data_IF_202607626601
#
_entry.id   IF_202607626601
#
_cell.length_a   1.000
_cell.length_b   1.000
_cell.length_c   1.000
_cell.angle_alpha   90.00
_cell.angle_beta   90.00
_cell.angle_gamma   90.00
#
_symmetry.space_group_name_H-M   'P 1'
#
loop_
_entity.id
_entity.type
_entity.pdbx_description
1 polymer ?
#
# COMPACT_ATOMS: atom_id res chain seq x y z
N UNK A 1 -7.58 -12.10 -38.50
CA UNK A 1 -8.01 -10.38 -39.49
C UNK A 1 -8.50 -9.25 -38.80
N UNK A 2 -7.28 -7.67 -39.44
CA UNK A 2 -8.44 -6.53 -39.11
C UNK A 2 -8.63 -6.28 -37.33
N UNK A 3 -7.84 -5.66 -36.80
CA UNK A 3 -6.95 -3.79 -37.11
C UNK A 3 -8.07 -3.18 -37.33
N UNK A 4 -7.99 -1.61 -37.06
CA UNK A 4 -8.47 -0.49 -36.68
C UNK A 4 -8.39 0.10 -35.66
N UNK A 5 -7.96 1.17 -34.87
CA UNK A 5 -7.76 2.71 -35.74
C UNK A 5 -7.81 3.69 -34.98
N UNK A 6 -6.68 3.95 -34.29
CA UNK A 6 -6.67 5.35 -33.41
C UNK A 6 -6.45 6.65 -34.67
N UNK A 7 -7.76 7.27 -34.49
CA UNK A 7 -7.29 8.70 -35.07
C UNK A 7 -8.18 9.87 -34.65
N UNK A 8 -7.28 10.36 -34.11
CA UNK A 8 -7.57 11.99 -34.01
C UNK A 8 -8.66 12.62 -32.58
N UNK A 9 -8.77 13.53 -32.13
CA UNK A 9 -8.60 14.95 -32.26
C UNK A 9 -7.47 15.78 -31.13
N UNK A 10 -6.80 16.74 -32.12
CA UNK A 10 -5.81 17.84 -31.16
C UNK A 10 -7.08 19.17 -31.49
N UNK A 11 -6.73 19.67 -30.01
CA UNK A 11 -6.89 21.59 -30.17
C UNK A 11 -6.32 22.07 -28.51
N UNK A 12 -4.96 22.54 -28.08
CA UNK A 12 -5.22 24.11 -27.90
C UNK A 12 -6.05 24.73 -27.15
N UNK A 13 -5.18 24.78 -25.59
CA UNK A 13 -3.86 25.39 -25.54
C UNK A 13 -4.71 26.90 -24.71
N UNK A 14 -4.01 27.21 -23.78
CA UNK A 14 -3.67 28.81 -23.20
C UNK A 14 -3.85 28.98 -21.84
N UNK A 15 -2.87 28.46 -20.77
CA UNK A 15 -1.75 29.92 -20.27
C UNK A 15 -2.67 30.87 -19.18
N UNK A 16 -1.84 30.70 -18.03
CA UNK A 16 -1.46 31.52 -17.22
C UNK A 16 -0.65 30.97 -15.47
N UNK A 17 0.26 31.70 -15.34
CA UNK A 17 1.24 32.96 -15.12
C UNK A 17 0.43 33.08 -14.07
N UNK A 18 1.49 33.39 -12.43
CA UNK A 18 2.72 33.25 -12.01
C UNK A 18 3.00 33.86 -10.29
N UNK A 19 4.29 32.98 -10.20
CA UNK A 19 5.23 33.65 -8.80
C UNK A 19 4.04 33.39 -7.66
N UNK A 20 4.82 33.48 -6.31
CA UNK A 20 6.12 33.80 -5.55
C UNK A 20 6.79 33.21 -4.46
N UNK A 21 7.41 33.38 -3.76
CA UNK A 21 8.31 32.29 -3.18
C UNK A 21 8.16 33.38 -1.37
N UNK A 22 9.00 31.94 -1.28
CA UNK A 22 9.94 32.84 0.69
C UNK A 22 9.32 33.46 1.71
N UNK A 23 8.85 32.84 3.13
CA UNK A 23 10.08 33.96 3.86
C UNK A 23 9.93 32.48 5.65
N UNK A 24 10.69 32.80 6.36
CA UNK A 24 11.18 32.18 7.46
C UNK A 24 10.10 32.60 8.86
N UNK A 25 10.34 32.02 10.05
CA UNK A 25 10.84 31.85 11.21
C UNK A 25 10.58 30.97 12.43
N UNK A 26 10.93 31.05 13.53
CA UNK A 26 11.68 30.05 14.50
C UNK A 26 10.58 30.34 16.04
N UNK A 27 10.87 29.49 16.53
CA UNK A 27 10.62 29.08 18.22
C UNK A 27 9.18 28.41 18.16
N UNK A 28 8.58 27.50 19.56
CA UNK A 28 9.76 27.42 20.72
C UNK A 28 9.23 25.88 21.06
N UNK A 29 10.18 24.90 21.94
CA UNK A 29 9.75 24.22 23.06
C UNK A 29 8.44 24.42 23.60
N UNK A 30 7.91 23.06 23.94
CA UNK A 30 7.25 23.34 25.27
C UNK A 30 6.57 21.85 25.75
N UNK A 31 8.00 21.33 26.30
CA UNK A 31 7.00 19.80 27.05
C UNK A 31 6.27 19.87 28.39
N UNK A 32 4.86 18.93 28.05
CA UNK A 32 4.21 18.23 29.04
C UNK A 32 3.91 16.97 28.79
N UNK A 33 3.63 16.34 30.03
CA UNK A 33 3.36 15.11 30.45
C UNK A 33 1.85 14.92 30.80
N UNK A 34 1.53 14.04 30.36
CA UNK A 34 0.27 13.18 31.26
C UNK A 34 -0.22 12.02 30.47
N UNK A 35 -0.14 10.67 31.10
CA UNK A 35 -1.17 9.28 31.11
C UNK A 35 -1.35 9.28 29.48
N UNK A 36 -2.22 10.09 28.67
CA UNK A 36 -2.18 9.96 27.23
C UNK A 36 -1.10 10.10 26.31
N UNK A 37 0.56 10.04 26.58
CA UNK A 37 1.67 9.91 26.52
C UNK A 37 1.74 8.16 26.17
N UNK A 38 2.11 7.93 27.62
CA UNK A 38 2.31 6.30 27.56
C UNK A 38 1.15 5.42 27.21
N UNK A 39 0.41 5.74 27.15
CA UNK A 39 -1.10 5.16 26.26
C UNK A 39 -1.03 5.19 24.37
N UNK A 40 -0.70 6.49 24.31
CA UNK A 40 0.01 6.72 23.07
C UNK A 40 0.99 5.55 22.53
N UNK A 41 1.89 5.88 23.26
CA UNK A 41 3.72 5.29 22.69
C UNK A 41 3.01 3.82 23.05
N UNK A 42 2.34 2.99 23.81
CA UNK A 42 2.46 1.54 23.85
C UNK A 42 1.50 1.20 22.75
N UNK A 43 0.54 2.11 22.03
CA UNK A 43 -0.26 2.21 21.27
C UNK A 43 0.44 1.70 19.72
N UNK A 44 1.34 3.06 19.53
CA UNK A 44 2.50 3.55 18.81
C UNK A 44 3.38 1.79 18.31
N UNK A 45 3.85 1.42 19.71
CA UNK A 45 4.15 0.23 19.80
C UNK A 45 3.55 -1.41 19.38
N UNK A 46 2.69 -1.16 19.60
CA UNK A 46 1.39 -2.38 19.51
C UNK A 46 1.52 -2.65 17.97
N UNK A 47 1.22 -1.38 17.13
CA UNK A 47 0.83 -0.96 16.02
C UNK A 47 2.47 -1.47 15.26
N UNK A 48 3.31 -0.80 15.17
CA UNK A 48 4.58 -1.14 15.25
C UNK A 48 5.28 -2.96 15.22
N UNK A 49 4.53 -3.83 16.39
CA UNK A 49 4.80 -4.92 16.55
C UNK A 49 3.96 -5.73 15.96
N UNK A 50 2.71 -5.15 15.50
CA UNK A 50 1.80 -5.60 14.66
C UNK A 50 2.17 -6.24 12.81
N UNK A 51 2.54 -4.83 12.20
CA UNK A 51 3.40 -4.62 10.90
C UNK A 51 4.34 -5.51 11.21
N UNK A 52 5.60 -5.55 12.44
CA UNK A 52 6.59 -6.45 12.49
C UNK A 52 6.34 -7.61 12.23
N UNK A 53 5.66 -8.68 12.94
CA UNK A 53 5.54 -9.69 12.70
C UNK A 53 4.94 -10.03 11.18
N UNK A 54 3.43 -8.84 10.69
CA UNK A 54 2.98 -9.47 9.49
C UNK A 54 4.04 -9.09 8.35
N UNK A 55 5.14 -8.35 8.25
CA UNK A 55 6.14 -8.38 7.39
C UNK A 55 7.16 -9.65 7.93
N UNK A 56 7.05 -10.21 9.22
CA UNK A 56 8.21 -11.66 8.99
C UNK A 56 7.15 -12.46 8.85
N UNK A 57 6.05 -12.44 8.32
CA UNK A 57 5.05 -13.67 7.97
C UNK A 57 4.36 -14.54 9.06
N UNK A 58 4.66 -13.81 10.76
CA UNK A 58 4.37 -14.45 11.60
C UNK A 58 3.18 -13.88 11.51
N UNK A 59 2.28 -14.89 11.03
CA UNK A 59 0.90 -14.21 11.24
C UNK A 59 -0.56 -15.14 12.33
N UNK A 60 0.61 -15.39 13.40
CA UNK A 60 -0.97 -15.58 14.68
C UNK A 60 -0.28 -14.58 15.58
N UNK A 61 1.20 -14.38 15.99
CA UNK A 61 1.51 -13.46 16.45
C UNK A 61 1.43 -12.06 16.15
N UNK A 62 1.06 -11.84 14.60
CA UNK A 62 0.22 -10.64 14.34
C UNK A 62 -1.01 -10.39 14.74
N UNK A 63 -1.94 -11.69 14.75
CA UNK A 63 -3.42 -11.64 15.16
C UNK A 63 -3.83 -11.68 16.92
N UNK A 64 -2.29 -11.84 17.53
CA UNK A 64 -2.61 -11.86 19.01
C UNK A 64 -1.88 -10.47 19.28
N UNK A 65 -1.08 -9.98 18.63
CA UNK A 65 -1.00 -8.46 19.10
C UNK A 65 -2.19 -7.52 18.74
N UNK A 66 -2.72 -7.64 17.80
CA UNK A 66 -3.87 -6.94 17.06
C UNK A 66 -5.76 -7.03 18.61
N UNK A 67 -4.97 -8.73 19.08
CA UNK A 67 -6.02 -8.90 19.51
C UNK A 67 -6.16 -8.62 20.98
N UNK A 68 -4.75 -7.95 21.46
CA UNK A 68 -4.49 -7.02 22.39
C UNK A 68 -4.56 -5.91 22.70
N UNK A 69 -4.35 -5.03 21.25
CA UNK A 69 -4.78 -3.25 20.77
C UNK A 69 -6.46 -3.37 20.75
N UNK A 70 -7.03 -4.58 20.88
CA UNK A 70 -8.85 -4.33 20.82
C UNK A 70 -9.30 -3.97 22.28
N UNK A 71 -8.40 -3.81 23.47
CA UNK A 71 -9.27 -3.69 24.69
C UNK A 71 -9.06 -2.17 24.84
N UNK A 72 -8.15 -1.11 23.97
CA UNK A 72 -7.75 -0.13 24.03
C UNK A 72 -8.68 0.78 22.91
N UNK A 73 -10.20 0.26 22.82
CA UNK A 73 -11.06 1.00 22.22
C UNK A 73 -10.35 1.79 20.37
N UNK A 74 -9.71 1.32 20.38
CA UNK A 74 -8.98 1.81 18.88
C UNK A 74 -9.46 0.96 17.64
N UNK A 75 -10.83 0.63 17.38
CA UNK A 75 -11.90 0.10 16.62
C UNK A 75 -11.25 0.52 14.85
N UNK A 76 -11.23 1.72 14.53
CA UNK A 76 -10.46 1.87 13.19
C UNK A 76 -9.23 1.62 12.65
N UNK A 77 -8.32 1.38 13.39
CA UNK A 77 -7.45 0.92 13.71
C UNK A 77 -6.82 -0.59 13.49
N UNK A 78 -8.16 -1.09 14.70
CA UNK A 78 -7.39 -2.73 14.74
C UNK A 78 -8.66 -2.71 13.82
N UNK A 79 -9.62 -3.07 12.99
CA UNK A 79 -9.67 -3.39 11.57
C UNK A 79 -9.15 -3.03 10.48
N UNK A 80 -8.46 -2.09 10.39
CA UNK A 80 -7.19 -1.69 9.21
C UNK A 80 -6.12 -2.77 9.82
N UNK A 81 -5.66 -3.25 10.75
CA UNK A 81 -4.66 -4.08 11.20
C UNK A 81 -5.32 -5.77 10.55
N UNK A 82 -6.70 -5.84 10.69
CA UNK A 82 -7.37 -7.15 10.56
C UNK A 82 -7.52 -7.15 8.74
N UNK A 83 -7.40 -6.29 8.16
CA UNK A 83 -7.97 -5.78 6.94
C UNK A 83 -6.04 -6.57 6.30
N UNK A 84 -4.87 -5.66 6.67
CA UNK A 84 -3.59 -6.21 6.35
C UNK A 84 -3.50 -7.49 6.28
N UNK A 85 -3.80 -7.97 7.76
CA UNK A 85 -3.25 -9.55 7.98
C UNK A 85 -4.23 -10.42 6.50
N UNK A 86 -5.76 -10.02 7.04
CA UNK A 86 -6.07 -10.85 5.57
C UNK A 86 -5.66 -10.61 4.21
N UNK A 87 -5.33 -9.60 4.24
CA UNK A 87 -4.60 -8.83 2.96
C UNK A 87 -3.64 -9.73 2.28
N UNK A 88 -2.49 -10.42 3.80
CA UNK A 88 -1.40 -10.61 3.35
C UNK A 88 -1.56 -12.13 2.94
N UNK A 89 -2.66 -12.92 4.30
CA UNK A 89 -3.16 -13.93 3.74
C UNK A 89 -3.86 -14.31 2.40
N UNK A 90 -4.11 -13.51 1.94
CA UNK A 90 -4.64 -13.55 0.44
C UNK A 90 -3.35 -13.58 -0.40
N UNK A 91 -2.71 -12.89 0.07
CA UNK A 91 -1.41 -12.72 -1.00
C UNK A 91 0.21 -14.19 -0.91
N UNK A 92 -0.52 -14.74 0.24
CA UNK A 92 0.17 -16.14 0.30
C UNK A 92 -0.60 -17.30 -0.11
N UNK A 93 -1.58 -17.26 -0.86
CA UNK A 93 -2.72 -18.36 -1.16
C UNK A 93 -3.88 -19.03 -0.33
N UNK A 94 -3.52 -18.11 1.12
CA UNK A 94 -4.12 -18.80 2.42
C UNK A 94 -5.75 -18.58 2.36
N UNK A 95 -6.73 -19.31 1.86
CA UNK A 95 -8.04 -19.03 1.79
C UNK A 95 -8.76 -18.24 1.55
N UNK A 96 -8.14 -17.68 -0.05
CA UNK A 96 -7.76 -16.45 -0.42
C UNK A 96 -9.62 -15.97 -1.01
N UNK A 97 -10.72 -16.54 -1.31
CA UNK A 97 -11.99 -16.04 -1.08
C UNK A 97 -12.34 -15.73 -0.07
N UNK A 98 -12.41 -16.94 1.13
CA UNK A 98 -12.88 -15.74 2.61
C UNK A 98 -12.18 -14.83 2.73
N UNK A 99 -10.65 -15.12 2.52
CA UNK A 99 -9.79 -13.73 3.23
C UNK A 99 -10.32 -12.12 2.84
N UNK A 100 -10.57 -12.45 1.24
CA UNK A 100 -10.69 -11.35 0.96
C UNK A 100 -11.98 -10.83 0.94
N UNK A 101 -13.25 -11.53 1.19
CA UNK A 101 -14.16 -10.99 1.78
C UNK A 101 -14.34 -10.70 2.62
N UNK A 102 -13.92 -10.95 4.27
CA UNK A 102 -13.53 -10.39 5.23
C UNK A 102 -13.21 -9.38 4.87
N UNK A 103 -11.64 -8.94 4.36
CA UNK A 103 -10.83 -7.66 4.18
C UNK A 103 -11.92 -6.81 3.66
N UNK A 104 -12.56 -6.97 3.04
CA UNK A 104 -14.06 -6.06 2.32
C UNK A 104 -14.55 -6.00 3.41
N UNK A 105 -15.46 -6.84 3.79
CA UNK A 105 -16.59 -6.05 4.95
C UNK A 105 -15.94 -4.97 6.17
N UNK A 106 -14.92 -5.78 6.36
CA UNK A 106 -14.12 -4.98 7.63
C UNK A 106 -13.92 -3.28 7.25
N UNK A 107 -13.31 -3.40 5.85
CA UNK A 107 -13.04 -1.94 5.40
C UNK A 107 -13.90 -1.10 5.40
N UNK A 108 -15.32 -1.73 4.82
CA UNK A 108 -16.83 -1.00 4.30
C UNK A 108 -16.89 -0.39 5.86
N UNK A 109 -16.98 -1.74 7.40
CA UNK A 109 -17.34 -0.99 7.95
C UNK A 109 -16.63 0.22 8.59
N UNK A 110 -14.98 0.29 8.56
CA UNK A 110 -14.68 1.33 8.67
C UNK A 110 -14.85 2.69 8.04
N UNK A 111 -14.96 2.39 6.57
CA UNK A 111 -15.48 3.47 5.95
C UNK A 111 -17.01 4.04 6.58
N UNK A 112 -18.05 3.64 6.56
CA UNK A 112 -19.52 3.33 7.03
C UNK A 112 -18.95 3.90 8.75
N UNK A 113 -18.12 3.38 9.12
CA UNK A 113 -17.99 3.84 10.81
C UNK A 113 -17.36 5.25 10.75
N UNK A 114 -16.72 6.19 9.92
CA UNK A 114 -16.26 7.46 9.38
C UNK A 114 -16.93 8.59 8.99
N UNK A 115 -18.26 7.74 8.37
CA UNK A 115 -18.99 8.76 7.48
C UNK A 115 -20.29 9.56 8.96
N UNK A 116 -20.02 7.96 9.90
CA UNK A 116 -21.15 8.30 10.81
C UNK A 116 -20.89 9.03 11.91
N UNK A 117 -19.35 8.93 11.73
CA UNK A 117 -18.71 9.52 13.16
C UNK A 117 -17.90 11.15 12.62
N UNK A 118 -18.05 11.50 11.63
CA UNK A 118 -17.02 12.76 11.23
C UNK A 118 -16.77 13.74 11.90
N UNK A 119 -17.65 13.80 12.74
CA UNK A 119 -17.84 15.21 13.64
C UNK A 119 -16.50 15.06 14.57
N UNK A 120 -16.46 13.64 15.66
CA UNK A 120 -15.79 13.03 16.26
C UNK A 120 -14.65 12.33 16.03
N UNK A 121 -13.93 12.64 14.87
CA UNK A 121 -12.85 11.88 14.60
C UNK A 121 -11.49 12.63 14.55
N UNK A 122 -10.57 11.81 15.42
CA UNK A 122 -9.45 12.99 15.46
C UNK A 122 -8.49 12.26 14.29
N UNK A 123 -6.99 13.01 14.44
CA UNK A 123 -6.17 13.19 12.95
C UNK A 123 -5.85 11.61 13.04
N UNK A 124 -5.50 10.61 13.79
CA UNK A 124 -5.12 9.16 13.49
C UNK A 124 -6.10 8.50 13.01
N UNK A 125 -7.71 8.20 13.23
CA UNK A 125 -8.94 7.87 13.37
C UNK A 125 -8.81 8.31 11.92
N UNK A 126 -8.99 9.64 10.81
CA UNK A 126 -8.46 10.22 9.84
C UNK A 126 -7.41 9.53 9.29
N UNK A 127 -6.59 9.17 9.37
CA UNK A 127 -5.33 8.68 8.45
C UNK A 127 -5.76 7.49 8.14
N UNK A 128 -6.65 6.26 9.08
CA UNK A 128 -6.74 5.27 9.30
C UNK A 128 -7.72 4.88 8.54
N UNK A 129 -8.98 5.48 7.87
CA UNK A 129 -9.55 5.91 7.43
C UNK A 129 -9.64 6.11 5.59
N UNK A 130 -8.40 6.88 5.58
CA UNK A 130 -7.67 6.79 4.26
C UNK A 130 -6.67 5.94 3.67
N UNK A 131 -6.24 5.60 4.76
CA UNK A 131 -5.54 3.89 4.31
C UNK A 131 -7.04 2.88 4.35
N UNK A 132 -7.78 2.33 5.00
CA UNK A 132 -8.69 1.76 4.84
C UNK A 132 -9.20 1.69 3.18
N UNK A 133 -9.53 3.03 3.08
CA UNK A 133 -10.47 3.95 1.79
C UNK A 133 -9.11 3.18 0.45
N UNK A 134 -8.15 3.70 0.83
CA UNK A 134 -6.59 3.29 -0.51
C UNK A 134 -6.86 1.15 -0.21
N UNK A 135 -7.16 0.69 0.53
CA UNK A 135 -7.70 -0.59 0.81
C UNK A 135 -8.69 -1.43 0.11
N UNK A 136 -9.19 -0.49 0.55
CA UNK A 136 -10.53 -0.52 -0.78
C UNK A 136 -10.77 -0.57 -2.27
N UNK A 137 -9.59 0.46 -2.90
CA UNK A 137 -9.39 1.06 -3.89
C UNK A 137 -8.36 -0.92 -4.56
N UNK A 138 -7.80 -1.26 -3.32
CA UNK A 138 -6.80 -2.03 -4.24
C UNK A 138 -7.70 -4.09 -3.81
N UNK A 139 -8.83 -3.44 -3.17
CA UNK A 139 -9.50 -5.04 -3.00
C UNK A 139 -10.31 -5.07 -4.38
N UNK A 140 -10.99 -3.49 -4.56
CA UNK A 140 -11.62 -3.48 -6.11
C UNK A 140 -10.79 -3.94 -7.42
N UNK A 141 -9.61 -3.24 -7.21
CA UNK A 141 -8.49 -3.58 -8.34
C UNK A 141 -8.22 -5.29 -8.44
N UNK A 142 -7.93 -5.80 -7.90
CA UNK A 142 -8.23 -7.39 -7.12
C UNK A 142 -9.07 -8.48 -7.47
N UNK A 143 -10.33 -7.70 -7.36
CA UNK A 143 -11.64 -8.33 -7.64
C UNK A 143 -11.56 -7.79 -9.06
N UNK A 144 -10.67 -7.10 -10.10
CA UNK A 144 -11.49 -6.62 -11.39
C UNK A 144 -12.47 -5.32 -11.50
N UNK A 145 -13.41 -5.02 -9.98
CA UNK A 145 -14.06 -4.33 -10.24
C UNK A 145 -14.00 -2.77 -10.12
N UNK A 146 -12.97 -2.40 -11.34
CA UNK A 146 -12.39 -1.18 -11.26
C UNK A 146 -13.09 0.28 -11.11
N UNK A 147 -14.29 -0.05 -11.77
CA UNK A 147 -15.33 1.04 -11.88
C UNK A 147 -16.01 1.48 -10.23
N UNK A 148 -16.35 0.13 -9.87
CA UNK A 148 -16.39 0.71 -8.62
C UNK A 148 -15.99 0.79 -7.32
N UNK A 149 -14.69 0.41 -7.50
CA UNK A 149 -13.30 0.65 -6.98
C UNK A 149 -13.26 2.65 -7.03
N UNK A 150 -13.34 2.95 -8.71
CA UNK A 150 -13.32 4.57 -8.75
C UNK A 150 -14.86 5.30 -8.43
N UNK A 151 -15.90 4.72 -8.38
CA UNK A 151 -16.76 5.64 -7.66
C UNK A 151 -16.59 5.33 -6.47
N UNK A 152 -16.69 4.48 -5.41
CA UNK A 152 -16.03 4.75 -4.27
C UNK A 152 -14.76 6.19 -4.01
N UNK A 153 -13.77 5.64 -4.69
CA UNK A 153 -12.93 7.10 -4.88
C UNK A 153 -13.54 8.45 -4.78
N UNK A 154 -14.40 8.88 -5.80
CA UNK A 154 -15.03 10.08 -6.29
C UNK A 154 -15.93 10.58 -5.02
N UNK A 155 -16.48 9.48 -3.64
CA UNK A 155 -17.10 9.80 -2.64
C UNK A 155 -16.18 10.16 -1.46
N UNK A 156 -14.56 10.46 -1.59
CA UNK A 156 -13.68 10.47 -0.64
C UNK A 156 -12.94 11.41 -1.21
N UNK A 157 -13.52 12.43 -2.00
CA UNK A 157 -12.83 13.77 -2.92
C UNK A 157 -12.39 14.76 -1.82
N UNK A 158 -13.41 15.02 -1.10
CA UNK A 158 -13.46 16.31 -0.10
C UNK A 158 -11.84 15.80 0.84
N UNK A 159 -11.99 14.60 1.28
CA UNK A 159 -10.83 14.05 2.24
C UNK A 159 -9.33 13.89 1.65
N UNK A 160 -9.49 13.48 0.09
CA UNK A 160 -8.01 13.65 -0.25
C UNK A 160 -7.70 14.86 -0.87
N UNK A 161 -8.64 15.81 -1.32
CA UNK A 161 -8.34 17.19 -1.48
C UNK A 161 -8.02 17.93 -0.12
N UNK A 162 -8.30 17.91 1.23
CA UNK A 162 -7.96 18.38 2.41
C UNK A 162 -6.82 17.55 2.79
N UNK A 163 -6.21 16.35 2.41
CA UNK A 163 -4.83 15.54 2.81
C UNK A 163 -3.58 16.25 1.47
N UNK A 164 -4.13 16.78 0.07
CA UNK A 164 -3.30 17.33 -1.07
C UNK A 164 -3.01 18.85 -0.52
N UNK A 165 -3.49 19.55 0.33
CA UNK A 165 -3.45 20.81 0.69
C UNK A 165 -2.55 20.62 1.42
N UNK A 166 -1.92 20.21 2.51
CA UNK A 166 -0.65 20.23 3.28
C UNK A 166 0.39 20.32 2.93
N UNK A 167 0.97 21.44 2.96
CA UNK A 167 2.53 22.75 2.67
C UNK A 167 3.53 21.25 2.96
N UNK A 168 3.68 21.11 4.51
CA UNK A 168 4.77 19.88 5.33
C UNK A 168 3.70 18.56 5.88
N UNK A 169 3.37 17.45 4.74
CA UNK A 169 2.72 16.56 5.08
C UNK A 169 3.83 15.73 6.16
N UNK A 170 2.99 14.86 7.34
CA UNK A 170 3.88 13.88 7.83
C UNK A 170 4.41 12.48 7.27
N UNK A 171 5.60 11.83 8.13
CA UNK A 171 6.00 10.72 7.64
C UNK A 171 4.84 9.74 6.90
N UNK A 172 3.73 9.58 7.86
CA UNK A 172 2.37 8.55 7.20
C UNK A 172 1.77 9.15 6.35
N UNK A 173 1.46 10.89 6.32
CA UNK A 173 0.74 11.51 5.31
C UNK A 173 1.53 11.34 3.88
N UNK A 174 2.55 11.01 3.72
CA UNK A 174 3.82 11.11 3.04
C UNK A 174 3.89 9.65 2.15
N UNK A 175 3.41 8.85 2.57
CA UNK A 175 2.98 7.61 2.22
C UNK A 175 1.60 7.44 1.06
N UNK A 176 0.73 7.65 1.83
CA UNK A 176 -0.72 7.98 1.63
C UNK A 176 -1.12 8.90 0.46
N UNK A 177 -0.08 10.40 0.24
CA UNK A 177 -0.35 11.08 -0.93
C UNK A 177 0.80 10.34 -1.77
N UNK A 178 2.10 9.42 -1.37
CA UNK A 178 2.94 9.58 -2.54
C UNK A 178 2.02 8.05 -3.52
N UNK A 179 1.06 7.40 -2.59
CA UNK A 179 0.36 6.13 -3.52
C UNK A 179 -0.77 7.24 -4.23
N UNK A 180 -1.72 8.23 -3.60
CA UNK A 180 -2.67 9.05 -4.21
C UNK A 180 -2.23 9.45 -5.55
N UNK A 181 -0.85 10.63 -5.54
CA UNK A 181 -0.09 11.33 -6.15
C UNK A 181 -0.04 10.53 -7.75
N UNK A 182 0.75 9.12 -7.65
CA UNK A 182 0.87 8.58 -8.69
C UNK A 182 -0.03 7.89 -8.99
N UNK A 183 -1.08 7.31 -8.11
CA UNK A 183 -2.05 6.36 -9.20
C UNK A 183 -3.20 7.38 -9.49
N UNK A 184 -3.70 8.85 -9.16
CA UNK A 184 -4.22 9.52 -10.09
C UNK A 184 -3.92 9.79 -10.96
N UNK A 185 -2.56 9.85 -11.23
CA UNK A 185 -2.04 10.24 -12.75
C UNK A 185 -2.09 8.82 -13.72
N UNK A 186 -1.92 7.89 -12.88
CA UNK A 186 -2.04 6.48 -13.79
C UNK A 186 -3.29 5.99 -14.26
N UNK A 187 -4.43 6.71 -13.47
CA UNK A 187 -5.23 6.17 -13.66
C UNK A 187 -6.15 7.20 -14.89
N UNK A 188 -5.55 8.17 -14.57
CA UNK A 188 -6.29 9.86 -15.72
C UNK A 188 -5.43 9.32 -16.70
N UNK A 189 -4.21 8.78 -17.46
CA UNK A 189 -3.62 8.20 -18.35
C UNK A 189 -4.61 7.32 -18.90
N UNK A 190 -4.36 5.91 -18.39
CA UNK A 190 -5.05 4.55 -18.46
C UNK A 190 -6.02 4.37 -18.90
N UNK A 191 -7.27 5.13 -18.59
CA UNK A 191 -8.42 4.91 -18.42
C UNK A 191 -8.92 6.38 -18.58
N UNK A 192 -8.97 6.83 -19.70
CA UNK A 192 -9.56 8.28 -20.18
C UNK A 192 -10.57 8.57 -19.94
N UNK A 193 -11.96 7.75 -19.60
CA UNK A 193 -13.05 8.01 -19.35
C UNK A 193 -12.86 8.04 -17.47
N UNK A 194 -11.77 7.87 -16.92
CA UNK A 194 -11.89 8.30 -15.52
C UNK A 194 -11.78 9.96 -15.32
N UNK A 195 -11.32 10.67 -16.74
CA UNK A 195 -10.99 12.31 -15.98
C UNK A 195 -12.79 12.78 -16.02
N UNK A 196 -13.59 12.28 -16.09
CA UNK A 196 -14.78 12.58 -15.79
C UNK A 196 -15.22 12.50 -14.12
N UNK A 197 -15.08 11.07 -13.74
CA UNK A 197 -14.82 10.91 -12.53
C UNK A 197 -14.34 11.25 -11.58
N UNK A 198 -12.89 12.04 -11.48
CA UNK A 198 -11.89 12.47 -11.23
C UNK A 198 -12.05 14.09 -10.74
N UNK A 199 -12.92 14.70 -11.56
CA UNK A 199 -13.45 15.90 -11.91
C UNK A 199 -13.72 16.73 -10.17
N UNK A 200 -12.43 17.94 -10.10
CA UNK A 200 -12.29 18.40 -8.86
C UNK A 200 -12.03 17.76 -7.71
N UNK A 201 -11.00 16.92 -8.32
CA UNK A 201 -9.96 16.17 -7.38
C UNK A 201 -8.52 17.12 -7.46
N UNK A 202 -8.18 17.09 -6.25
CA UNK A 202 -7.04 17.83 -6.63
C UNK A 202 -5.54 16.96 -7.15
N UNK A 203 -5.23 17.48 -8.79
CA UNK A 203 -4.42 16.64 -9.50
C UNK A 203 -3.48 15.76 -8.69
N UNK A 204 -2.90 14.87 -9.51
CA UNK A 204 -1.95 13.82 -9.11
C UNK A 204 -0.45 14.47 -9.74
N UNK A 205 0.52 14.02 -9.14
CA UNK A 205 1.24 14.19 -9.61
C UNK A 205 2.92 13.02 -9.62
N UNK A 206 3.00 12.30 -10.89
CA UNK A 206 3.82 10.98 -10.56
C UNK A 206 5.51 11.26 -9.70
N UNK A 207 5.90 12.52 -10.27
CA UNK A 207 7.34 12.71 -9.71
C UNK A 207 7.50 13.51 -8.39
N UNK A 208 6.26 13.88 -7.58
CA UNK A 208 6.19 14.12 -6.73
C UNK A 208 5.56 12.86 -5.74
N UNK A 209 4.52 12.00 -6.20
CA UNK A 209 4.38 10.84 -5.79
C UNK A 209 5.39 10.04 -5.77
N UNK A 210 6.27 9.54 -6.24
CA UNK A 210 7.61 9.01 -6.15
C UNK A 210 8.19 9.29 -5.13
N UNK A 211 8.44 10.46 -4.98
CA UNK A 211 9.51 11.17 -3.93
C UNK A 211 9.26 11.04 -2.38
N UNK A 212 7.86 10.99 -2.42
CA UNK A 212 7.11 10.63 -1.42
C UNK A 212 7.10 9.44 -0.73
N UNK A 213 7.38 8.34 -1.55
CA UNK A 213 7.20 7.57 -1.46
C UNK A 213 8.85 6.71 -0.97
N UNK A 214 9.90 7.23 -2.03
CA UNK A 214 11.17 7.11 -2.09
C UNK A 214 11.87 8.43 -0.38
N UNK A 215 11.26 8.98 -0.24
CA UNK A 215 11.04 9.59 1.42
C UNK A 215 10.90 8.49 2.49
N UNK A 216 9.58 7.68 2.27
CA UNK A 216 9.02 6.76 3.12
C UNK A 216 10.13 5.52 2.65
N UNK A 217 10.49 5.10 1.84
CA UNK A 217 11.98 3.95 1.76
C UNK A 217 12.75 4.54 2.48
N UNK A 218 13.15 5.41 2.90
CA UNK A 218 14.53 5.91 3.25
C UNK A 218 14.00 6.12 4.67
N UNK A 219 13.21 6.21 5.33
CA UNK A 219 12.56 6.95 6.72
C UNK A 219 13.40 5.77 7.65
N UNK A 220 13.47 6.28 8.70
CA UNK A 220 14.13 5.43 10.04
C UNK A 220 12.81 4.47 10.82
N UNK A 221 11.75 5.00 10.73
CA UNK A 221 10.66 4.15 10.83
C UNK A 221 10.31 3.05 10.00
N UNK A 222 10.28 2.10 10.54
CA UNK A 222 10.44 0.42 9.92
C UNK A 222 9.73 0.10 9.03
N UNK A 223 8.48 0.55 9.73
CA UNK A 223 6.81 0.05 9.25
C UNK A 223 6.86 1.35 7.62
N UNK A 224 7.00 2.76 7.77
CA UNK A 224 6.81 3.24 6.68
C UNK A 224 8.09 2.87 5.64
N UNK A 225 9.20 2.49 5.97
CA UNK A 225 10.60 2.22 5.09
C UNK A 225 10.47 0.74 4.51
N UNK A 226 9.45 0.19 4.89
CA UNK A 226 8.78 -1.37 4.54
C UNK A 226 7.66 -0.86 3.40
N UNK A 227 6.59 -0.45 3.93
CA UNK A 227 5.53 0.16 2.75
C UNK A 227 6.28 1.40 1.68
N UNK A 228 6.72 2.00 2.15
CA UNK A 228 7.11 2.85 1.01
C UNK A 228 8.37 1.83 -0.20
N UNK A 229 9.49 1.29 0.23
CA UNK A 229 9.96 0.27 -0.66
C UNK A 229 8.74 -0.87 -1.59
N UNK A 230 7.94 -1.45 -0.56
CA UNK A 230 6.85 -2.10 -1.36
C UNK A 230 5.58 -1.49 -2.11
N UNK A 231 5.50 -0.25 -1.93
CA UNK A 231 4.79 0.96 -3.22
C UNK A 231 5.71 1.02 -4.65
N UNK A 232 6.88 1.40 -4.07
CA UNK A 232 7.98 1.88 -4.88
C UNK A 232 8.09 0.53 -5.98
N UNK A 233 8.34 -0.64 -5.40
CA UNK A 233 8.72 -2.18 -5.75
C UNK A 233 7.42 -1.93 -6.69
N UNK A 234 5.68 -2.11 -5.94
CA UNK A 234 4.92 -2.39 -7.42
C UNK A 234 4.86 -1.38 -8.57
N UNK A 235 5.07 0.00 -7.98
CA UNK A 235 5.11 0.70 -9.09
C UNK A 235 5.90 0.16 -10.42
N UNK A 236 7.46 0.26 -10.20
CA UNK A 236 8.29 -0.24 -11.10
C UNK A 236 8.33 -1.66 -11.94
N UNK A 237 7.79 -2.50 -10.88
CA UNK A 237 7.59 -3.83 -11.59
C UNK A 237 5.92 -3.95 -12.64
N UNK A 238 5.09 -3.51 -11.58
CA UNK A 238 3.66 -4.06 -12.48
C UNK A 238 2.85 -2.74 -12.75
N UNK A 239 4.02 -1.34 -12.99
CA UNK A 239 3.21 -0.92 -14.00
C UNK A 239 3.87 -0.10 -14.85
N UNK A 240 5.72 0.21 -14.71
CA UNK A 240 6.15 1.22 -15.12
C UNK A 240 7.19 0.07 -16.40
N UNK A 241 7.32 -1.23 -15.98
CA UNK A 241 8.08 -2.44 -16.58
C UNK A 241 9.50 -1.83 -16.03
N UNK A 242 10.20 -0.87 -15.50
CA UNK A 242 11.45 -0.64 -14.74
C UNK A 242 11.83 -1.79 -13.76
N UNK A 243 12.11 -2.96 -14.61
CA UNK A 243 12.32 -4.32 -13.70
C UNK A 243 14.06 -4.10 -12.66
N UNK A 244 14.72 -3.18 -13.28
CA UNK A 244 16.18 -2.97 -12.90
C UNK A 244 15.60 -2.47 -11.26
N UNK A 245 15.17 -1.32 -11.56
CA UNK A 245 14.79 0.11 -10.28
C UNK A 245 13.65 -0.74 -9.74
N UNK A 246 13.01 -2.45 -10.43
CA UNK A 246 11.98 -2.56 -9.14
C UNK A 246 12.84 -3.88 -8.32
N UNK A 247 14.04 -4.01 -8.76
CA UNK A 247 14.66 -4.87 -8.03
C UNK A 247 15.60 -4.58 -7.03
N UNK A 248 15.84 -2.81 -6.96
CA UNK A 248 16.64 -2.37 -5.85
C UNK A 248 15.20 -2.99 -4.20
N UNK A 249 14.07 -1.80 -4.95
CA UNK A 249 13.07 -1.69 -3.57
C UNK A 249 12.88 -3.50 -3.35
N UNK A 250 12.58 -4.92 -3.85
CA UNK A 250 12.23 -6.19 -3.86
C UNK A 250 13.47 -6.50 -2.91
N UNK A 251 14.76 -6.22 -3.43
CA UNK A 251 15.64 -6.72 -3.06
C UNK A 251 16.18 -6.33 -1.01
N UNK A 252 16.01 -5.19 -1.27
CA UNK A 252 15.84 -4.60 0.68
C UNK A 252 14.54 -5.21 1.43
N UNK A 253 13.31 -5.64 0.82
CA UNK A 253 12.30 -6.30 1.62
C UNK A 253 12.79 -7.46 1.66
N UNK A 254 13.36 -8.35 0.35
CA UNK A 254 13.54 -9.83 0.79
C UNK A 254 15.08 -10.48 1.68
N UNK A 255 16.35 -9.01 1.91
CA UNK A 255 16.46 -8.99 2.74
C UNK A 255 16.58 -8.40 4.33
N UNK A 256 15.69 -7.73 4.70
CA UNK A 256 14.92 -7.49 5.70
C UNK A 256 14.48 -7.70 6.29
N UNK A 257 13.51 -9.61 5.41
CA UNK A 257 12.23 -10.39 6.01
C UNK A 257 12.52 -11.55 5.02
N UNK A 258 13.78 -12.29 4.95
CA UNK A 258 14.10 -13.30 4.54
C UNK A 258 13.20 -14.54 4.00
N UNK A 259 12.51 -14.75 5.66
CA UNK A 259 11.49 -15.85 5.78
C UNK A 259 10.02 -15.42 5.20
N UNK A 260 9.74 -14.03 5.05
CA UNK A 260 8.37 -13.66 3.90
C UNK A 260 8.34 -14.23 2.76
N UNK A 261 8.00 -15.48 2.27
CA UNK A 261 8.02 -16.25 1.03
C UNK A 261 7.52 -15.62 0.31
N UNK A 262 6.26 -14.28 0.05
CA UNK A 262 5.74 -13.47 -0.53
C UNK A 262 6.74 -12.49 -1.24
N UNK A 263 7.53 -11.75 -0.39
CA UNK A 263 8.66 -11.10 -1.09
C UNK A 263 9.54 -12.21 -1.56
N UNK A 264 10.14 -13.24 -1.52
CA UNK A 264 11.31 -13.76 -1.84
C UNK A 264 10.41 -14.39 -3.40
N UNK A 265 9.16 -14.64 -3.69
CA UNK A 265 8.57 -14.96 -4.49
C UNK A 265 8.81 -13.65 -5.59
N UNK A 266 8.43 -12.72 -5.14
CA UNK A 266 8.06 -11.43 -5.65
C UNK A 266 9.46 -11.04 -6.24
N UNK A 267 10.85 -11.39 -5.44
CA UNK A 267 12.30 -10.90 -5.85
C UNK A 267 12.60 -11.83 -7.23
N UNK A 268 11.97 -13.62 -6.89
CA UNK A 268 12.38 -14.40 -7.84
C UNK A 268 12.04 -14.08 -9.20
N UNK A 269 10.47 -13.50 -9.43
CA UNK A 269 9.68 -12.95 -10.57
C UNK A 269 10.47 -11.45 -11.04
N UNK A 270 11.45 -10.69 -9.79
CA UNK A 270 12.05 -9.60 -10.70
C UNK A 270 13.10 -10.11 -11.43
N UNK A 271 13.95 -11.33 -10.94
CA UNK A 271 14.96 -12.10 -11.36
C UNK A 271 15.02 -11.99 -12.81
N UNK A 272 13.64 -13.08 -12.68
CA UNK A 272 13.03 -13.78 -14.19
C UNK A 272 12.61 -12.53 -15.04
N UNK A 273 12.13 -11.78 -14.61
CA UNK A 273 11.87 -10.42 -15.41
C UNK A 273 13.14 -9.36 -15.72
N UNK A 274 14.12 -9.72 -14.88
CA UNK A 274 15.60 -8.74 -15.18
C UNK A 274 16.69 -9.75 -16.41
N UNK A 275 15.75 -10.92 -16.54
CA UNK A 275 16.97 -12.17 -17.31
C UNK A 275 18.47 -12.75 -16.23
N UNK A 276 18.21 -12.47 -15.31
CA UNK A 276 19.40 -13.10 -14.39
C UNK A 276 18.91 -14.84 -13.81
N UNK A 277 18.82 -15.44 -15.17
CA UNK A 277 18.42 -16.81 -15.52
C UNK A 277 19.24 -17.67 -14.38
N UNK A 278 20.49 -17.17 -14.26
CA UNK A 278 21.39 -18.16 -13.25
C UNK A 278 21.08 -17.81 -11.65
N UNK A 279 20.60 -16.93 -11.17
CA UNK A 279 19.95 -16.42 -9.74
C UNK A 279 18.90 -17.05 -9.90
N UNK A 280 17.66 -16.57 -11.22
CA UNK A 280 16.50 -17.38 -10.25
C UNK A 280 16.24 -18.53 -10.20
N UNK A 281 17.21 -19.66 -11.70
CA UNK A 281 17.52 -21.02 -10.80
C UNK A 281 17.88 -21.23 -9.73
N UNK A 282 18.77 -21.10 -9.32
CA UNK A 282 19.10 -21.05 -7.60
C UNK A 282 18.22 -20.67 -6.80
N UNK A 283 17.73 -19.75 -6.94
CA UNK A 283 16.18 -19.39 -5.83
C UNK A 283 15.31 -20.27 -6.73
N UNK A 284 14.90 -20.70 -7.46
CA UNK A 284 13.47 -21.34 -7.58
C UNK A 284 14.17 -23.03 -6.97
N UNK A 285 15.24 -23.48 -6.91
CA UNK A 285 15.40 -24.78 -6.52
C UNK A 285 15.60 -24.80 -4.62
N UNK A 286 15.80 -23.94 -4.87
CA UNK A 286 15.94 -22.98 -3.02
C UNK A 286 14.41 -23.02 -2.67
N UNK A 287 13.75 -22.53 -3.30
CA UNK A 287 12.26 -21.90 -2.80
C UNK A 287 11.97 -23.18 -2.81
N UNK A 288 11.58 -24.29 -3.91
CA UNK A 288 10.63 -25.24 -3.28
C UNK A 288 11.30 -26.21 -2.14
N UNK A 289 12.50 -26.41 -1.91
CA UNK A 289 12.63 -26.54 -0.66
C UNK A 289 12.84 -26.02 0.50
N UNK A 290 12.72 -24.79 0.25
CA UNK A 290 11.95 -23.90 1.74
C UNK A 290 10.13 -24.03 1.56
N UNK A 291 9.79 -24.07 0.71
CA UNK A 291 8.02 -23.96 0.43
C UNK A 291 7.67 -25.59 1.29
N UNK A 292 8.60 -27.01 0.66
CA UNK A 292 8.37 -27.87 1.31
C UNK A 292 8.45 -28.43 2.39
N UNK A 293 9.66 -27.53 3.11
CA UNK A 293 10.10 -27.72 4.68
C UNK A 293 9.33 -26.77 5.70
N UNK A 294 8.43 -25.87 4.96
CA UNK A 294 8.30 -24.84 6.19
C UNK A 294 6.90 -25.36 6.91
N UNK A 295 7.21 -25.71 8.17
CA UNK A 295 5.99 -26.65 8.71
C UNK A 295 4.85 -24.94 9.18
N UNK A 296 4.81 -24.12 9.26
CA UNK A 296 3.79 -23.12 9.52
C UNK A 296 3.08 -22.65 8.38
N UNK A 297 3.50 -23.42 6.95
CA UNK A 297 2.68 -23.04 6.01
C UNK A 297 1.42 -24.17 5.83
N UNK A 298 0.09 -23.72 5.36
CA UNK A 298 -0.99 -24.28 5.18
C UNK A 298 -0.84 -25.01 3.84
N UNK A 299 -1.41 -26.09 3.26
CA UNK A 299 -1.18 -27.11 2.33
C UNK A 299 -1.67 -26.07 0.91
N UNK A 300 -2.82 -24.90 1.13
CA UNK A 300 -3.23 -24.08 0.49
C UNK A 300 -1.54 -23.16 0.14
N UNK A 301 -1.29 -22.15 0.98
CA UNK A 301 0.19 -21.74 0.27
C UNK A 301 1.55 -22.88 -0.25
N UNK A 302 1.27 -23.75 0.39
CA UNK A 302 2.40 -24.45 -0.14
C UNK A 302 2.03 -24.59 -2.26
N UNK A 303 0.39 -25.10 -1.88
CA UNK A 303 0.52 -25.37 -2.91
C UNK A 303 0.34 -23.57 -4.16
N UNK A 304 0.22 -22.73 -3.52
CA UNK A 304 -0.08 -21.34 -4.14
C UNK A 304 1.44 -21.07 -4.37
N UNK A 305 1.94 -21.22 -3.66
CA UNK A 305 3.61 -20.40 -3.93
C UNK A 305 4.34 -21.52 -5.26
N UNK A 306 4.25 -23.29 -4.99
CA UNK A 306 4.48 -23.94 -6.04
C UNK A 306 4.42 -23.98 -7.31
N UNK A 307 2.92 -23.58 -7.61
CA UNK A 307 2.23 -23.49 -8.67
C UNK A 307 2.72 -21.84 -9.61
N UNK A 308 3.19 -21.32 -7.99
CA UNK A 308 3.80 -19.50 -8.99
C UNK A 308 4.77 -19.98 -9.72
N UNK A 309 6.10 -20.70 -9.01
CA UNK A 309 7.04 -21.38 -9.23
C UNK A 309 7.44 -21.80 -10.49
N UNK A 310 6.17 -22.57 -11.23
CA UNK A 310 6.15 -23.69 -11.92
C UNK A 310 5.48 -22.65 -13.15
N UNK A 311 4.60 -21.93 -12.94
CA UNK A 311 3.94 -21.04 -14.17
C UNK A 311 4.92 -19.99 -14.65
N UNK A 312 6.09 -20.07 -14.25
CA UNK A 312 7.18 -18.92 -14.28
C UNK A 312 8.97 -19.58 -14.70
N UNK A 313 8.47 -20.94 -15.22
CA UNK A 313 9.53 -21.42 -15.80
C UNK A 313 10.21 -21.10 -16.90
N UNK A 314 11.75 -21.04 -16.84
CA UNK A 314 12.46 -20.56 -17.90
C UNK A 314 13.01 -21.85 -18.86
#
# INVERSE_FOLDING_TARGET
>A
MNSIGLKHIKFTVIIFIIFFNTCDFIFSQTSFENDSFYKKDTIVTQNQMFYQFLYQFSFEEADSVMQIANKNNAYLNNNLMQAYLLWWKVLSGENMEININKCEQVINANIDYYFSNKKLINKENYLTFLQSSIMKLRIANYRNQKVAGFSKLVTLKEEFNNLTQKSQPTPDEKLLLGMYLYFYEYVKEKYPISRLLLNGMTPGDKQLGISYLEQCSNSSNQVLKTQGNYFLYKIYNDIQADYLKSLEYITFLKDKYPENLVYMIEYYKTLVKTGNLQKSKMLQNKLVQDIHGASHLSKQQKNHFLEILKNLEI
#
